data_IF_176364544903
#
_entry.id   IF_176364544903
#
_cell.length_a   1.000
_cell.length_b   1.000
_cell.length_c   1.000
_cell.angle_alpha   90.00
_cell.angle_beta   90.00
_cell.angle_gamma   90.00
#
_symmetry.space_group_name_H-M   'P 1'
#
loop_
_entity.id
_entity.type
_entity.pdbx_description
1 polymer ?
#
# COMPACT_ATOMS: atom_id res chain seq x y z
N UNK A 1 6.64 -24.08 28.65
CA UNK A 1 8.01 -23.87 29.17
C UNK A 1 8.59 -22.28 28.74
N UNK A 2 8.98 -21.50 29.74
CA UNK A 2 8.94 -20.24 29.48
C UNK A 2 9.97 -19.75 28.85
N UNK A 3 9.44 -19.11 27.33
CA UNK A 3 10.85 -18.41 26.55
C UNK A 3 11.26 -17.23 27.15
N UNK A 4 12.37 -17.04 27.53
CA UNK A 4 13.58 -16.43 28.01
C UNK A 4 13.35 -15.53 26.73
N UNK A 5 13.40 -13.93 26.44
CA UNK A 5 13.78 -13.42 25.77
C UNK A 5 14.12 -12.29 26.35
N UNK A 6 15.43 -12.23 27.51
CA UNK A 6 16.21 -11.34 27.97
C UNK A 6 16.72 -10.29 27.33
N UNK A 7 17.10 -10.67 25.92
CA UNK A 7 17.98 -9.77 25.01
C UNK A 7 17.08 -8.94 24.12
N UNK A 8 16.04 -9.11 23.69
CA UNK A 8 15.03 -7.61 23.06
C UNK A 8 14.55 -6.91 23.97
N UNK A 9 14.64 -7.00 25.42
CA UNK A 9 14.04 -5.38 26.20
C UNK A 9 15.39 -4.53 26.44
N UNK A 10 16.72 -5.19 26.29
CA UNK A 10 18.08 -4.27 26.89
C UNK A 10 18.56 -3.34 25.43
N UNK A 11 18.23 -4.02 24.06
CA UNK A 11 18.46 -3.12 23.40
C UNK A 11 16.99 -2.21 22.69
N UNK A 12 16.03 -1.93 23.50
CA UNK A 12 15.32 -0.82 23.23
C UNK A 12 15.20 0.04 24.23
N UNK A 13 14.87 1.32 23.32
CA UNK A 13 15.21 2.78 23.90
C UNK A 13 14.08 2.94 25.16
N UNK A 14 14.17 4.01 25.77
CA UNK A 14 13.46 3.85 27.17
C UNK A 14 12.06 4.26 26.56
N UNK A 15 12.18 5.39 25.56
CA UNK A 15 10.77 5.75 24.67
C UNK A 15 9.78 4.78 24.11
N UNK A 16 10.58 3.61 23.79
CA UNK A 16 10.03 2.19 23.21
C UNK A 16 9.15 1.17 24.19
N UNK A 17 9.67 1.08 25.21
CA UNK A 17 9.03 0.78 26.61
C UNK A 17 7.87 1.62 27.15
N UNK A 18 7.84 2.42 26.68
CA UNK A 18 6.89 3.24 27.30
C UNK A 18 5.61 3.74 25.94
N UNK A 19 5.94 3.36 24.84
CA UNK A 19 5.38 2.96 24.11
C UNK A 19 4.21 1.93 24.21
N UNK A 20 5.15 0.50 24.54
CA UNK A 20 4.47 -0.95 25.09
C UNK A 20 3.80 -0.92 26.36
N UNK A 21 4.02 0.05 27.08
CA UNK A 21 3.17 0.58 28.15
C UNK A 21 1.89 0.63 27.90
N UNK A 22 2.28 2.06 27.21
CA UNK A 22 0.98 2.96 27.13
C UNK A 22 -0.11 2.15 26.27
N UNK A 23 -0.14 1.32 25.49
CA UNK A 23 -0.97 0.89 24.48
C UNK A 23 -0.61 -0.98 24.80
N UNK A 24 -1.55 -1.55 25.70
CA UNK A 24 -1.20 -2.56 26.63
C UNK A 24 -2.33 -3.31 25.15
N UNK A 25 -3.58 -3.19 25.38
CA UNK A 25 -4.43 -3.41 23.95
C UNK A 25 -3.71 -4.05 22.34
N UNK A 26 -2.86 -3.59 22.27
CA UNK A 26 -1.61 -4.04 20.79
C UNK A 26 -0.92 -5.16 20.76
N UNK A 27 -0.35 -5.33 22.32
CA UNK A 27 0.52 -6.32 23.12
C UNK A 27 0.17 -7.29 23.76
N UNK A 28 0.90 -8.81 23.64
CA UNK A 28 0.67 -9.60 24.63
C UNK A 28 0.91 -9.13 26.16
N UNK A 29 0.25 -9.92 26.77
CA UNK A 29 0.40 -9.41 28.55
C UNK A 29 1.68 -9.48 28.68
N UNK A 30 2.64 -10.77 28.60
CA UNK A 30 3.81 -10.92 29.11
C UNK A 30 4.81 -10.17 28.50
N UNK A 31 4.13 -9.14 27.21
CA UNK A 31 5.51 -8.31 26.87
C UNK A 31 5.24 -7.09 27.57
N UNK A 32 3.95 -6.48 27.72
CA UNK A 32 4.15 -5.15 28.94
C UNK A 32 4.37 -5.80 30.20
N UNK A 33 4.51 -6.81 30.76
CA UNK A 33 5.09 -6.81 31.95
C UNK A 33 6.59 -7.09 32.01
N UNK A 34 7.08 -7.38 30.92
CA UNK A 34 8.71 -7.60 30.95
C UNK A 34 9.45 -6.34 30.59
N UNK A 35 7.97 -5.15 30.09
CA UNK A 35 8.51 -3.81 29.56
C UNK A 35 8.49 -3.32 30.85
N UNK A 36 7.51 -3.14 31.88
CA UNK A 36 7.60 -2.64 32.80
C UNK A 36 8.46 -3.23 34.33
N UNK A 37 8.96 -4.27 33.89
CA UNK A 37 10.12 -4.33 34.82
C UNK A 37 11.58 -3.98 34.64
N UNK A 38 12.05 -4.05 32.85
CA UNK A 38 12.70 -3.29 32.51
C UNK A 38 12.33 -1.77 32.58
N UNK A 39 11.75 -0.58 32.62
CA UNK A 39 11.60 -0.07 33.12
C UNK A 39 11.51 0.81 34.64
N UNK A 40 11.66 -0.27 35.26
CA UNK A 40 11.70 -0.54 36.48
C UNK A 40 12.54 -0.42 37.57
N UNK A 41 13.77 -1.16 36.36
CA UNK A 41 15.42 -1.06 36.46
C UNK A 41 16.11 -0.22 36.19
N UNK A 42 15.22 0.42 35.41
CA UNK A 42 16.41 2.13 34.54
C UNK A 42 15.81 3.29 35.42
N UNK A 43 14.92 3.04 36.49
CA UNK A 43 14.15 4.26 37.26
C UNK A 43 13.59 4.72 36.61
N UNK A 44 12.89 4.40 35.20
CA UNK A 44 11.91 5.82 34.12
C UNK A 44 10.79 5.36 35.16
N UNK A 45 9.80 6.88 35.75
CA UNK A 45 8.63 7.01 35.94
C UNK A 45 7.75 6.35 35.12
N UNK A 46 6.85 4.97 35.37
CA UNK A 46 5.38 4.70 34.82
C UNK A 46 4.55 5.39 35.12
N UNK A 47 4.03 5.32 33.58
CA UNK A 47 2.29 6.10 33.40
C UNK A 47 1.88 5.63 34.52
N UNK A 48 0.69 6.05 34.85
CA UNK A 48 -0.78 5.99 35.63
C UNK A 48 -1.32 5.03 35.03
N UNK A 49 -1.74 3.89 35.21
CA UNK A 49 -3.25 3.39 34.28
C UNK A 49 -4.35 3.75 34.06
N UNK A 50 -4.42 4.54 33.07
CA UNK A 50 -5.62 4.59 32.12
C UNK A 50 -6.77 3.50 32.67
N UNK A 51 -7.46 3.86 33.66
CA UNK A 51 -8.84 3.85 33.89
C UNK A 51 -9.93 2.77 33.04
N UNK A 52 -10.18 1.73 33.50
CA UNK A 52 -10.62 0.74 32.17
C UNK A 52 -11.84 1.61 31.30
N UNK A 53 -12.09 1.59 30.09
CA UNK A 53 -13.23 1.63 29.65
C UNK A 53 -14.18 0.57 29.60
N UNK A 54 -15.40 0.56 29.51
CA UNK A 54 -16.30 -0.44 29.60
C UNK A 54 -16.16 -1.29 28.60
N UNK A 55 -16.50 -3.01 28.26
CA UNK A 55 -15.91 -3.51 26.67
C UNK A 55 -17.61 -3.06 26.53
N UNK A 56 -17.81 -2.57 25.60
CA UNK A 56 -18.56 -3.00 24.35
C UNK A 56 -19.16 -4.69 24.53
N UNK A 57 -20.34 -4.93 24.34
CA UNK A 57 -21.11 -6.37 24.76
C UNK A 57 -20.56 -6.98 22.82
N UNK A 58 -19.83 -7.99 23.32
CA UNK A 58 -20.06 -8.76 21.88
C UNK A 58 -21.16 -9.65 21.64
N UNK A 59 -21.39 -9.79 20.56
CA UNK A 59 -22.34 -10.71 19.99
C UNK A 59 -21.90 -12.24 19.70
N UNK A 60 -22.24 -13.11 20.32
CA UNK A 60 -21.84 -14.54 20.56
C UNK A 60 -21.65 -15.10 18.90
N UNK A 61 -21.07 -15.03 18.22
CA UNK A 61 -21.61 -16.26 17.18
C UNK A 61 -19.92 -16.72 16.26
N UNK A 62 -19.84 -17.56 16.58
CA UNK A 62 -19.18 -18.79 15.59
C UNK A 62 -17.41 -19.08 15.77
N UNK A 63 -17.30 -19.89 17.11
CA UNK A 63 -16.35 -20.49 16.84
C UNK A 63 -16.37 -20.87 15.59
N UNK A 64 -14.92 -20.90 14.65
CA UNK A 64 -14.56 -21.37 13.37
C UNK A 64 -12.98 -22.59 14.18
N UNK A 65 -14.03 -24.44 13.81
CA UNK A 65 -12.95 -25.05 14.25
C UNK A 65 -11.97 -25.52 13.44
N UNK A 66 -10.71 -25.28 13.98
CA UNK A 66 -9.57 -25.26 12.52
C UNK A 66 -9.59 -27.03 13.10
N UNK A 67 -10.19 -27.45 11.72
CA UNK A 67 -9.72 -29.23 11.37
C UNK A 67 -8.38 -30.01 11.59
N UNK A 68 -8.26 -30.57 11.89
CA UNK A 68 -6.72 -31.50 12.04
C UNK A 68 -6.25 -31.75 11.22
N UNK A 69 -6.84 -31.92 9.81
CA UNK A 69 -6.39 -32.12 8.66
C UNK A 69 -5.42 -30.93 7.98
N UNK A 70 -5.83 -30.06 8.72
CA UNK A 70 -4.63 -28.62 7.97
C UNK A 70 -3.38 -28.30 8.70
N UNK A 71 -3.33 -29.01 10.07
CA UNK A 71 -2.06 -29.51 10.53
C UNK A 71 -1.39 -30.06 9.78
N UNK A 72 -1.61 -31.43 9.51
CA UNK A 72 -0.68 -32.07 9.08
C UNK A 72 0.14 -31.99 7.36
N UNK A 73 -0.94 -31.02 6.67
CA UNK A 73 -0.25 -30.59 5.23
C UNK A 73 0.53 -29.10 5.64
N UNK A 74 0.88 -28.55 7.23
CA UNK A 74 2.04 -27.53 7.28
C UNK A 74 3.09 -28.49 7.29
N UNK A 75 2.96 -29.36 8.37
CA UNK A 75 4.08 -30.33 8.70
C UNK A 75 4.61 -31.21 7.81
N UNK A 76 4.19 -31.38 6.78
CA UNK A 76 4.78 -32.52 5.54
C UNK A 76 5.47 -31.30 4.39
N UNK A 77 4.95 -29.98 4.87
CA UNK A 77 5.90 -28.74 3.65
C UNK A 77 7.23 -28.54 4.63
N UNK A 78 7.50 -28.75 5.51
CA UNK A 78 8.70 -28.48 6.43
C UNK A 78 9.79 -29.29 6.34
N UNK A 79 9.17 -30.77 6.27
CA UNK A 79 9.94 -31.79 6.22
C UNK A 79 10.64 -31.78 4.68
N UNK A 80 9.82 -31.37 3.76
CA UNK A 80 9.99 -31.65 2.21
C UNK A 80 11.10 -30.73 2.03
N UNK A 81 11.09 -29.52 2.79
CA UNK A 81 12.47 -28.59 2.31
C UNK A 81 14.07 -28.80 3.03
N UNK A 82 13.63 -29.59 4.06
CA UNK A 82 15.12 -29.85 4.56
C UNK A 82 15.45 -31.39 4.13
N UNK A 83 15.01 -32.32 3.46
CA UNK A 83 15.97 -33.37 2.87
C UNK A 83 16.69 -33.02 1.33
N UNK A 84 15.84 -31.82 0.81
CA UNK A 84 17.06 -31.12 -0.43
C UNK A 84 18.23 -30.74 -0.19
N UNK A 85 18.33 -30.07 0.64
CA UNK A 85 19.68 -29.22 0.94
C UNK A 85 21.02 -30.20 1.44
N UNK A 86 20.56 -31.51 1.89
CA UNK A 86 21.64 -32.56 2.15
C UNK A 86 22.33 -33.68 0.96
N UNK A 87 21.55 -33.30 0.33
CA UNK A 87 22.51 -34.67 -0.95
C UNK A 87 23.29 -33.65 -2.24
N UNK A 88 23.75 -32.76 -1.87
CA UNK A 88 25.03 -32.49 -2.59
C UNK A 88 25.90 -31.85 -1.93
N UNK A 89 27.04 -33.01 -1.75
CA UNK A 89 28.64 -32.38 -1.46
C UNK A 89 28.91 -33.71 -2.12
N UNK A 90 29.53 -33.20 -3.24
CA UNK A 90 30.54 -34.10 -4.22
C UNK A 90 31.89 -33.79 -3.25
N UNK A 91 32.27 -34.66 -2.62
CA UNK A 91 34.13 -35.17 -2.66
C UNK A 91 34.67 -34.52 -3.76
N UNK A 92 35.82 -33.71 -3.89
CA UNK A 92 36.84 -33.64 -4.69
C UNK A 92 37.73 -33.04 -3.93
N UNK A 93 39.02 -33.80 -4.58
CA UNK A 93 40.32 -33.20 -3.46
C UNK A 93 40.52 -32.04 -4.14
N UNK A 94 41.33 -31.44 -2.81
CA UNK A 94 41.74 -30.19 -3.05
C UNK A 94 42.56 -29.87 -4.16
N UNK A 95 42.72 -28.71 -4.68
CA UNK A 95 43.63 -28.21 -5.75
C UNK A 95 44.62 -27.16 -4.84
N UNK A 96 46.15 -27.15 -5.14
CA UNK A 96 46.83 -26.01 -4.84
C UNK A 96 46.43 -24.36 -4.22
N UNK A 97 46.89 -24.05 -3.26
CA UNK A 97 46.48 -22.79 -2.64
C UNK A 97 46.85 -21.89 -3.89
N UNK A 98 45.37 -21.01 -4.61
CA UNK A 98 46.04 -19.44 -4.94
C UNK A 98 45.87 -18.45 -4.32
N UNK A 99 47.77 -17.47 -4.49
CA UNK A 99 47.87 -16.42 -3.66
C UNK A 99 46.24 -15.33 -3.56
N UNK A 100 46.32 -15.08 -2.11
CA UNK A 100 45.72 -14.03 -1.89
C UNK A 100 44.96 -13.05 -3.22
N UNK A 101 44.13 -13.17 -3.15
CA UNK A 101 43.12 -11.93 -3.30
C UNK A 101 42.71 -10.67 -2.94
N UNK A 102 43.09 -9.48 -3.71
CA UNK A 102 43.03 -8.37 -2.46
C UNK A 102 41.62 -8.07 -2.12
N UNK A 103 41.43 -7.96 -0.87
CA UNK A 103 40.90 -7.84 -0.17
C UNK A 103 39.45 -6.26 -0.38
N UNK A 104 38.26 -7.18 -0.76
CA UNK A 104 37.39 -6.30 -1.32
C UNK A 104 37.42 -4.88 -0.08
N UNK A 105 37.34 -4.13 -0.19
CA UNK A 105 37.11 -2.78 0.95
C UNK A 105 36.17 -2.71 1.66
N UNK A 106 35.99 -2.18 2.54
CA UNK A 106 34.85 -1.99 3.94
C UNK A 106 33.43 -1.59 2.22
N UNK A 107 32.16 -1.97 3.13
CA UNK A 107 31.03 -1.60 2.11
C UNK A 107 30.94 0.43 2.30
N UNK A 108 30.97 0.47 1.23
CA UNK A 108 30.86 1.96 1.57
C UNK A 108 28.97 2.21 1.47
N UNK A 109 28.78 3.03 2.39
CA UNK A 109 27.09 3.59 2.78
C UNK A 109 27.39 4.72 1.34
N UNK A 110 26.52 4.80 0.33
CA UNK A 110 25.88 5.01 -0.66
C UNK A 110 24.84 5.77 -0.50
N UNK A 111 24.95 7.31 -0.34
CA UNK A 111 23.88 8.36 -0.07
C UNK A 111 23.11 7.51 -1.10
N UNK A 112 21.63 7.15 -0.88
CA UNK A 112 20.50 7.09 -1.24
C UNK A 112 19.91 8.19 -1.56
N UNK A 113 19.75 8.46 -3.21
CA UNK A 113 18.96 9.93 -2.85
C UNK A 113 17.76 9.19 -3.21
N UNK A 114 17.17 10.36 -1.81
CA UNK A 114 15.46 10.37 -1.74
C UNK A 114 14.79 11.24 -2.13
N UNK A 115 14.39 11.28 -3.55
CA UNK A 115 13.35 11.50 -4.01
C UNK A 115 12.35 11.66 -3.14
N UNK A 116 10.97 12.70 -3.11
CA UNK A 116 9.72 12.49 -1.90
C UNK A 116 8.58 12.58 -3.86
N UNK A 117 7.72 11.72 -3.54
CA UNK A 117 6.94 11.90 -4.50
C UNK A 117 5.56 13.55 -4.29
N UNK A 118 5.66 14.53 -5.35
CA UNK A 118 5.21 15.48 -5.01
C UNK A 118 3.80 15.85 -4.32
N UNK A 119 3.45 16.24 -3.93
CA UNK A 119 2.15 16.80 -3.20
C UNK A 119 1.15 17.71 -4.11
N UNK A 120 -0.09 16.58 -4.39
CA UNK A 120 -1.10 17.20 -4.53
C UNK A 120 -2.24 17.70 -4.64
N UNK A 121 -1.97 18.07 -3.40
CA UNK A 121 -3.56 18.60 -2.38
C UNK A 121 -3.99 19.38 -2.72
N UNK A 122 -3.45 20.42 -3.13
CA UNK A 122 -3.64 21.90 -3.86
C UNK A 122 -4.53 21.07 -5.13
N UNK A 123 -4.25 20.64 -5.87
CA UNK A 123 -4.69 19.98 -7.19
C UNK A 123 -5.56 19.22 -7.23
N UNK A 124 -5.97 18.25 -6.06
CA UNK A 124 -6.52 17.65 -6.39
C UNK A 124 -7.99 18.10 -5.65
N UNK A 125 -7.77 19.36 -4.70
CA UNK A 125 -8.66 19.83 -4.27
C UNK A 125 -10.00 20.83 -5.39
N UNK A 126 -8.93 21.23 -6.36
CA UNK A 126 -9.66 22.05 -7.44
C UNK A 126 -10.41 20.66 -8.14
N UNK A 127 -9.79 19.73 -8.71
CA UNK A 127 -9.84 19.10 -9.35
C UNK A 127 -11.59 18.44 -8.97
N UNK A 128 -11.59 18.27 -7.66
CA UNK A 128 -12.65 17.48 -6.94
C UNK A 128 -13.91 18.68 -6.59
N UNK A 129 -13.71 19.93 -6.75
CA UNK A 129 -14.20 21.22 -7.53
C UNK A 129 -14.93 20.54 -8.49
N UNK A 130 -14.00 20.75 -9.50
CA UNK A 130 -14.78 20.20 -10.94
C UNK A 130 -15.56 19.12 -11.51
N UNK A 131 -14.94 18.33 -10.83
CA UNK A 131 -16.02 17.00 -11.01
C UNK A 131 -17.03 16.82 -10.64
N UNK A 132 -17.54 18.25 -9.21
CA UNK A 132 -18.91 18.36 -8.43
C UNK A 132 -19.45 19.26 -9.01
N UNK A 133 -18.72 19.92 -9.71
CA UNK A 133 -19.51 21.06 -10.85
C UNK A 133 -20.51 20.23 -12.11
N UNK A 134 -19.55 18.66 -12.27
CA UNK A 134 -20.17 18.10 -13.63
C UNK A 134 -21.58 17.64 -12.83
N UNK A 135 -21.88 17.14 -11.76
CA UNK A 135 -23.08 16.15 -10.88
C UNK A 135 -24.43 17.66 -11.29
N UNK A 136 -25.42 17.00 -11.69
CA UNK A 136 -26.77 17.93 -11.90
C UNK A 136 -27.20 18.45 -10.95
N UNK A 137 -27.68 19.55 -10.62
CA UNK A 137 -27.40 20.46 -9.75
C UNK A 137 -28.92 19.57 -8.58
N UNK A 138 -29.74 18.82 -9.82
CA UNK A 138 -30.82 18.59 -9.20
C UNK A 138 -30.33 17.42 -7.91
N UNK A 139 -29.78 16.81 -8.93
CA UNK A 139 -28.81 15.50 -7.99
C UNK A 139 -28.49 15.71 -6.57
N UNK A 140 -27.44 17.08 -7.04
CA UNK A 140 -26.86 17.96 -5.52
C UNK A 140 -28.16 17.95 -4.57
N UNK A 141 -28.66 18.64 -5.19
CA UNK A 141 -30.24 18.97 -4.23
C UNK A 141 -30.68 18.18 -3.46
N UNK A 142 -30.93 16.99 -4.43
CA UNK A 142 -31.40 15.75 -3.51
C UNK A 142 -30.54 14.93 -2.67
N UNK A 143 -29.11 14.90 -2.99
CA UNK A 143 -28.30 14.81 -2.02
C UNK A 143 -28.14 15.39 -0.71
N UNK A 144 -28.11 16.51 -0.90
CA UNK A 144 -28.30 17.63 0.66
C UNK A 144 -29.45 17.13 1.35
N UNK A 145 -30.54 17.10 0.95
CA UNK A 145 -31.72 16.83 1.21
C UNK A 145 -31.46 15.09 2.13
N UNK A 146 -30.74 14.62 1.51
CA UNK A 146 -30.80 12.89 1.67
C UNK A 146 -29.33 12.71 3.22
N UNK A 147 -28.94 14.24 3.82
CA UNK A 147 -27.93 14.03 4.74
C UNK A 147 -26.72 13.77 4.52
N UNK A 148 -26.25 12.79 3.55
CA UNK A 148 -24.94 12.19 3.69
C UNK A 148 -24.38 11.76 2.27
N UNK A 149 -24.93 11.84 1.08
CA UNK A 149 -24.24 10.47 -0.27
C UNK A 149 -23.85 11.55 -0.59
N UNK A 150 -23.70 13.48 -0.69
CA UNK A 150 -23.20 14.03 -1.40
C UNK A 150 -21.68 14.33 -0.81
N UNK A 151 -21.24 14.33 0.77
CA UNK A 151 -20.05 14.32 1.41
C UNK A 151 -19.24 13.11 1.00
N UNK A 152 -19.85 11.72 1.09
CA UNK A 152 -19.28 10.65 0.97
C UNK A 152 -18.96 10.32 -0.68
N UNK A 153 -19.84 11.35 -1.47
CA UNK A 153 -19.12 11.32 -2.87
C UNK A 153 -17.66 11.83 -2.83
N UNK A 154 -17.76 13.14 -1.98
CA UNK A 154 -16.85 14.06 -2.62
C UNK A 154 -15.74 13.24 -1.46
N UNK A 155 -15.62 12.76 -0.73
CA UNK A 155 -14.18 11.93 -0.05
C UNK A 155 -14.09 10.79 -0.54
N UNK A 156 -14.60 10.01 -1.35
CA UNK A 156 -14.22 8.94 -2.22
C UNK A 156 -13.85 9.70 -3.81
N UNK A 157 -14.15 10.60 -4.20
CA UNK A 157 -13.51 11.50 -5.46
C UNK A 157 -12.14 12.02 -4.97
N UNK A 158 -11.80 12.44 -3.68
CA UNK A 158 -10.16 12.77 -3.26
C UNK A 158 -9.24 12.23 -3.11
N UNK A 159 -10.21 10.88 -2.60
CA UNK A 159 -9.29 9.90 -2.05
C UNK A 159 -8.60 9.15 -4.01
N UNK A 160 -9.67 8.86 -4.65
CA UNK A 160 -9.43 8.65 -6.30
C UNK A 160 -8.28 9.61 -6.51
N UNK A 161 -8.61 10.49 -6.38
CA UNK A 161 -7.48 11.80 -7.22
C UNK A 161 -6.37 11.70 -6.72
N UNK A 162 -6.24 11.76 -5.27
CA UNK A 162 -5.12 11.63 -4.84
C UNK A 162 -4.43 10.60 -5.24
N UNK A 163 -4.90 9.25 -5.33
CA UNK A 163 -4.18 8.05 -6.17
C UNK A 163 -3.35 8.32 -6.93
N UNK A 164 -4.47 9.06 -8.22
CA UNK A 164 -4.52 9.03 -9.60
C UNK A 164 -3.83 9.83 -10.03
N UNK A 165 -3.38 11.24 -9.05
CA UNK A 165 -2.01 12.13 -9.42
C UNK A 165 -0.75 11.35 -8.82
N UNK A 166 -0.99 10.71 -8.19
CA UNK A 166 0.73 10.06 -7.69
C UNK A 166 0.82 9.32 -9.04
N UNK A 167 -0.03 8.66 -8.94
CA UNK A 167 0.09 7.30 -10.21
C UNK A 167 0.46 7.73 -11.59
N UNK A 168 -0.15 9.26 -12.26
CA UNK A 168 0.41 9.90 -13.15
C UNK A 168 1.87 10.35 -13.50
N UNK A 169 1.72 11.08 -12.05
CA UNK A 169 3.38 11.04 -12.04
C UNK A 169 4.55 10.37 -12.02
N UNK A 170 4.51 9.11 -11.38
CA UNK A 170 5.22 7.64 -11.30
C UNK A 170 5.20 6.94 -12.72
N UNK A 171 3.99 6.95 -13.02
CA UNK A 171 4.05 6.66 -14.60
C UNK A 171 5.07 7.52 -16.02
N UNK A 172 5.02 8.77 -15.68
CA UNK A 172 5.99 9.73 -16.63
C UNK A 172 7.03 9.60 -16.02
N UNK A 173 7.48 9.62 -14.78
CA UNK A 173 8.80 8.95 -13.94
C UNK A 173 9.00 8.06 -15.02
N UNK A 174 8.90 6.71 -14.65
CA UNK A 174 9.09 5.47 -15.95
C UNK A 174 8.92 6.00 -16.94
N UNK A 175 8.43 6.55 -17.94
CA UNK A 175 8.57 7.04 -19.15
C UNK A 175 9.90 7.22 -19.61
N UNK A 176 10.34 8.02 -18.46
CA UNK A 176 11.74 9.07 -19.09
C UNK A 176 12.61 8.51 -19.16
N UNK A 177 13.09 6.77 -18.80
CA UNK A 177 14.06 5.95 -18.90
C UNK A 177 14.59 6.24 -18.22
N UNK A 178 14.69 6.98 -17.20
CA UNK A 178 15.73 7.14 -16.20
C UNK A 178 14.84 6.55 -14.74
N UNK A 179 15.19 5.56 -14.17
CA UNK A 179 14.59 4.75 -13.39
C UNK A 179 15.13 5.35 -12.39
N UNK A 180 14.57 6.41 -11.55
CA UNK A 180 15.17 6.96 -10.47
C UNK A 180 15.22 5.89 -9.55
N UNK A 181 16.52 5.83 -8.55
CA UNK A 181 16.27 5.02 -7.30
C UNK A 181 15.72 4.95 -6.54
N UNK A 182 14.76 5.97 -6.74
CA UNK A 182 13.39 5.82 -5.16
C UNK A 182 12.34 5.55 -5.98
N UNK A 183 11.62 4.94 -7.41
CA UNK A 183 11.22 4.86 -8.32
C UNK A 183 10.43 3.74 -7.98
N UNK A 184 10.85 2.37 -7.01
CA UNK A 184 10.45 1.38 -6.43
C UNK A 184 9.54 1.71 -4.75
N UNK A 185 10.10 2.78 -4.85
CA UNK A 185 9.89 3.44 -3.37
C UNK A 185 8.48 4.06 -3.27
N UNK A 186 8.57 4.88 -4.66
CA UNK A 186 7.22 5.64 -5.25
C UNK A 186 6.30 4.73 -5.72
N UNK A 187 6.09 3.70 -6.00
CA UNK A 187 5.41 3.05 -6.21
C UNK A 187 4.57 2.68 -5.10
N UNK A 188 5.64 1.87 -4.00
CA UNK A 188 4.67 1.34 -3.18
C UNK A 188 4.14 2.31 -2.63
N UNK A 189 4.29 3.57 -1.97
CA UNK A 189 4.03 4.90 -1.60
C UNK A 189 2.68 4.71 -2.62
N UNK A 190 2.50 5.10 -3.77
CA UNK A 190 1.22 4.91 -4.27
C UNK A 190 0.56 4.13 -4.33
N UNK A 191 0.93 2.71 -4.30
CA UNK A 191 0.09 1.45 -3.51
C UNK A 191 -0.75 1.50 -2.78
N UNK A 192 0.46 2.15 -1.66
CA UNK A 192 -0.51 2.30 -0.45
C UNK A 192 -1.71 3.59 -0.56
N UNK A 193 -1.96 4.86 -1.35
CA UNK A 193 -3.16 5.36 -1.38
C UNK A 193 -4.21 4.93 -2.00
N UNK A 194 -3.63 3.64 -3.01
CA UNK A 194 -4.78 2.88 -3.78
C UNK A 194 -5.11 1.91 -2.81
N UNK A 195 -4.54 1.53 -1.52
CA UNK A 195 -5.66 0.73 -0.72
C UNK A 195 -6.06 1.70 0.45
N UNK A 196 -5.87 2.74 0.33
CA UNK A 196 -6.93 3.62 1.01
C UNK A 196 -8.17 3.83 0.36
N UNK A 197 -7.96 4.13 -1.12
CA UNK A 197 -9.25 3.94 -2.11
C UNK A 197 -10.41 2.73 -2.12
N UNK A 198 -9.48 1.62 -2.17
CA UNK A 198 -10.08 0.44 -2.04
C UNK A 198 -10.83 0.02 -0.90
N UNK A 199 -10.22 0.32 0.69
CA UNK A 199 -10.78 0.50 1.66
C UNK A 199 -12.36 1.46 1.60
N UNK A 200 -12.21 2.49 0.92
CA UNK A 200 -13.30 3.54 0.80
C UNK A 200 -14.27 3.02 0.05
N UNK A 201 -14.29 2.19 -1.11
CA UNK A 201 -15.11 1.75 -2.04
C UNK A 201 -15.46 -0.04 -1.72
N UNK A 202 -15.30 -0.47 -0.52
CA UNK A 202 -16.02 -1.72 0.10
C UNK A 202 -17.58 -1.36 0.88
N UNK A 203 -17.77 -0.06 1.28
CA UNK A 203 -19.21 0.23 1.06
C UNK A 203 -20.41 0.71 0.31
N UNK A 204 -21.34 -0.10 0.94
CA UNK A 204 -22.59 0.55 -0.23
C UNK A 204 -22.86 1.23 -0.55
N UNK A 205 -23.01 2.30 -1.68
CA UNK A 205 -23.33 3.76 -1.19
C UNK A 205 -24.46 4.10 -2.50
N UNK A 206 -25.67 4.72 -2.10
CA UNK A 206 -26.65 5.39 -2.55
C UNK A 206 -26.82 6.64 -3.09
N UNK A 207 -25.93 6.62 -4.15
CA UNK A 207 -25.86 7.60 -5.08
C UNK A 207 -26.90 7.80 -5.80
N UNK A 208 -26.77 9.19 -6.63
CA UNK A 208 -27.39 9.30 -7.57
C UNK A 208 -27.06 8.73 -8.97
N UNK A 209 -27.69 9.00 -9.94
CA UNK A 209 -27.41 8.14 -11.69
C UNK A 209 -25.68 8.84 -11.83
N UNK A 210 -25.51 10.09 -11.92
CA UNK A 210 -24.12 10.78 -12.16
C UNK A 210 -23.38 10.76 -11.35
N UNK A 211 -23.13 10.54 -10.40
CA UNK A 211 -22.67 10.31 -9.13
C UNK A 211 -21.95 8.71 -9.13
N UNK A 212 -23.26 7.63 -9.59
CA UNK A 212 -22.81 6.15 -9.70
C UNK A 212 -22.23 6.35 -10.58
N UNK A 213 -22.55 6.97 -11.98
CA UNK A 213 -21.78 6.92 -13.09
C UNK A 213 -20.29 7.31 -13.35
N UNK A 214 -20.35 7.97 -12.22
CA UNK A 214 -18.42 8.86 -11.95
C UNK A 214 -18.16 7.93 -11.34
N UNK A 215 -18.47 7.37 -10.42
CA UNK A 215 -18.16 5.92 -9.25
C UNK A 215 -17.01 4.84 -10.17
N UNK A 216 -18.06 4.23 -10.67
CA UNK A 216 -18.22 3.40 -11.75
C UNK A 216 -16.72 3.60 -12.46
N UNK A 217 -17.10 4.84 -13.30
CA UNK A 217 -15.88 5.43 -14.51
C UNK A 217 -14.36 5.82 -13.20
N UNK A 218 -14.47 5.80 -12.33
CA UNK A 218 -13.58 5.11 -11.39
C UNK A 218 -12.97 4.28 -10.67
N UNK A 219 -13.80 3.71 -10.58
CA UNK A 219 -13.48 1.86 -10.04
C UNK A 219 -12.76 1.31 -11.28
N UNK A 220 -13.08 1.62 -12.26
CA UNK A 220 -12.52 1.17 -13.54
C UNK A 220 -11.07 1.92 -13.64
N UNK A 221 -10.90 2.98 -13.59
CA UNK A 221 -9.72 3.78 -13.84
C UNK A 221 -8.88 3.07 -12.79
N UNK A 222 -9.28 3.03 -10.93
CA UNK A 222 -8.28 2.16 -10.08
C UNK A 222 -7.78 0.95 -10.74
N UNK A 223 -8.38 -0.03 -11.22
CA UNK A 223 -8.51 -1.08 -11.73
C UNK A 223 -7.42 -1.17 -12.63
N UNK A 224 -7.31 -0.47 -13.51
CA UNK A 224 -6.21 -0.30 -14.68
C UNK A 224 -5.46 0.18 -14.44
N UNK A 225 -5.17 1.37 -13.15
CA UNK A 225 -3.89 1.90 -12.91
C UNK A 225 -3.30 0.70 -11.66
N UNK A 226 -4.00 -0.14 -10.64
CA UNK A 226 -3.44 -1.02 -9.92
C UNK A 226 -2.83 -1.80 -10.57
N UNK A 227 -3.27 -2.56 -11.78
CA UNK A 227 -2.08 -3.20 -12.81
C UNK A 227 -1.38 -2.86 -13.13
N UNK A 228 -1.80 -1.41 -13.75
CA UNK A 228 -0.48 -0.87 -14.66
C UNK A 228 1.36 -0.62 -13.27
N UNK A 229 0.64 -0.25 -11.94
CA UNK A 229 1.39 -0.33 -10.95
C UNK A 229 2.34 -1.50 -10.48
N UNK A 230 1.45 -2.73 -10.66
CA UNK A 230 2.08 -3.76 -10.34
C UNK A 230 2.68 -4.37 -11.60
N UNK A 231 2.52 -4.22 -12.90
CA UNK A 231 3.46 -4.13 -13.91
C UNK A 231 4.82 -3.24 -13.49
N UNK A 232 4.88 -1.92 -13.23
CA UNK A 232 5.41 -0.73 -12.68
C UNK A 232 6.34 -1.47 -12.00
N UNK A 233 6.23 -1.66 -10.93
CA UNK A 233 6.67 -2.55 -9.65
C UNK A 233 8.09 -3.24 -9.97
N UNK A 234 7.50 -4.44 -11.18
CA UNK A 234 7.97 -5.14 -11.50
C UNK A 234 8.94 -4.67 -12.57
N UNK A 235 9.06 -3.61 -13.23
CA UNK A 235 10.08 -3.38 -14.09
C UNK A 235 10.63 -2.49 -13.10
N UNK A 236 10.50 -1.51 -12.41
CA UNK A 236 11.19 -0.72 -11.40
C UNK A 236 12.71 -1.79 -10.70
N UNK A 237 12.42 -3.03 -10.73
CA UNK A 237 13.13 -3.95 -9.97
C UNK A 237 13.99 -4.92 -10.99
N UNK A 238 13.81 -4.99 -12.28
CA UNK A 238 14.50 -5.15 -13.32
C UNK A 238 15.06 -4.10 -14.32
N UNK A 239 15.44 -4.99 -15.09
CA UNK A 239 16.22 -4.03 -16.55
C UNK A 239 15.94 -3.26 -17.65
N UNK A 240 14.23 -3.74 -17.63
CA UNK A 240 13.81 -3.79 -18.74
C UNK A 240 12.88 -2.46 -18.75
N UNK A 241 12.71 -2.14 -20.52
CA UNK A 241 11.71 -1.01 -20.38
C UNK A 241 10.52 -0.74 -20.34
N UNK A 242 9.64 0.11 -19.40
CA UNK A 242 8.05 0.56 -19.18
C UNK A 242 7.72 0.15 -19.87
N UNK A 243 8.03 0.87 -21.37
CA UNK A 243 6.65 1.22 -22.29
C UNK A 243 6.95 0.07 -23.15
N UNK A 244 6.04 -0.93 -23.38
CA UNK A 244 5.49 -1.43 -24.50
C UNK A 244 4.09 -2.01 -25.15
N UNK A 245 3.64 -2.77 -25.71
CA UNK A 245 2.50 -2.37 -26.36
C UNK A 245 1.41 -2.50 -25.56
N UNK A 246 1.24 -3.73 -24.32
CA UNK A 246 0.47 -3.73 -22.88
C UNK A 246 0.28 -2.12 -22.07
N UNK A 247 1.23 -1.47 -22.16
CA UNK A 247 1.23 -0.36 -21.12
C UNK A 247 1.17 0.59 -22.08
N UNK A 248 1.31 0.56 -23.18
CA UNK A 248 0.58 1.85 -24.22
C UNK A 248 -0.85 1.92 -24.83
N UNK A 249 -1.61 0.68 -24.55
CA UNK A 249 -3.06 0.37 -24.48
C UNK A 249 -4.06 0.51 -23.31
N UNK A 250 -3.15 0.23 -22.46
CA UNK A 250 -3.67 0.66 -20.78
C UNK A 250 -3.78 2.09 -20.81
N UNK A 251 -2.52 2.80 -21.09
CA UNK A 251 -2.93 4.29 -20.99
C UNK A 251 -3.78 5.17 -21.68
N UNK A 252 -4.07 4.20 -23.10
CA UNK A 252 -4.93 4.98 -23.59
C UNK A 252 -6.39 4.70 -23.03
N UNK A 253 -6.70 3.11 -23.06
CA UNK A 253 -8.14 3.46 -22.09
C UNK A 253 -8.22 4.31 -21.04
N UNK A 254 -7.45 4.15 -19.89
CA UNK A 254 -7.27 4.95 -18.70
C UNK A 254 -7.68 6.30 -19.24
N UNK A 255 -6.83 6.87 -20.24
CA UNK A 255 -6.90 8.25 -20.82
C UNK A 255 -8.58 8.58 -21.32
N UNK A 256 -8.89 7.31 -21.97
CA UNK A 256 -10.31 7.47 -22.42
C UNK A 256 -11.41 7.59 -21.31
N UNK A 257 -11.36 6.66 -20.45
CA UNK A 257 -12.38 6.83 -19.19
C UNK A 257 -12.05 7.90 -18.24
N UNK A 258 -11.05 8.24 -17.92
CA UNK A 258 -10.73 9.46 -17.88
C UNK A 258 -11.29 10.63 -18.16
N UNK A 259 -11.50 10.92 -19.21
CA UNK A 259 -12.19 11.73 -20.29
C UNK A 259 -13.63 11.94 -20.47
N UNK A 260 -14.18 10.90 -19.45
CA UNK A 260 -15.64 10.97 -18.93
C UNK A 260 -15.51 11.86 -17.62
N UNK A 261 -14.22 11.98 -16.83
CA UNK A 261 -14.25 12.57 -15.12
C UNK A 261 -13.88 14.29 -15.14
N UNK A 262 -12.80 14.01 -16.26
CA UNK A 262 -11.87 15.30 -16.26
C UNK A 262 -11.63 15.65 -18.01
N UNK A 263 -11.52 16.83 -18.58
CA UNK A 263 -10.97 17.28 -19.61
C UNK A 263 -9.66 16.93 -20.08
N UNK A 264 -9.00 16.95 -18.93
CA UNK A 264 -7.33 17.46 -18.59
C UNK A 264 -6.70 16.57 -17.72
N UNK A 265 -5.24 16.02 -17.54
CA UNK A 265 -4.92 15.43 -16.57
C UNK A 265 -4.54 16.73 -15.68
N UNK A 266 -4.51 16.68 -14.41
CA UNK A 266 -4.12 17.25 -13.26
C UNK A 266 -2.59 16.98 -13.33
N UNK A 267 -2.02 16.44 -13.59
CA UNK A 267 -0.29 16.48 -13.23
C UNK A 267 0.12 16.74 -14.53
N UNK A 268 0.12 15.96 -15.49
CA UNK A 268 0.64 16.58 -16.93
C UNK A 268 -0.12 17.97 -17.64
N UNK A 269 -1.06 18.60 -17.57
CA UNK A 269 -1.64 19.37 -18.15
C UNK A 269 -2.52 19.01 -19.36
N UNK A 270 -1.95 17.61 -19.92
CA UNK A 270 -2.53 17.10 -21.37
C UNK A 270 -3.58 16.71 -20.67
N UNK A 271 -4.65 17.04 -22.76
CA UNK A 271 -5.92 16.57 -22.56
C UNK A 271 -6.10 14.86 -22.59
N UNK A 272 -6.71 14.25 -21.88
CA UNK A 272 -7.61 12.96 -21.85
C UNK A 272 -8.20 12.61 -22.80
N UNK A 273 -7.87 11.55 -23.98
CA UNK A 273 -8.20 11.32 -25.02
C UNK A 273 -9.63 10.12 -24.80
N UNK A 274 -10.56 10.64 -25.63
CA UNK A 274 -11.51 10.03 -25.67
C UNK A 274 -11.31 8.78 -27.16
N UNK A 275 -11.79 7.91 -26.97
CA UNK A 275 -11.20 6.64 -28.09
C UNK A 275 -12.66 6.76 -28.83
N UNK A 276 -12.77 6.87 -29.65
CA UNK A 276 -14.13 7.07 -30.60
C UNK A 276 -13.59 5.47 -31.06
N UNK A 277 -14.43 4.41 -30.61
CA UNK A 277 -14.62 2.88 -30.82
C UNK A 277 -15.26 2.66 -32.31
N UNK A 278 -14.93 2.91 -33.74
CA UNK A 278 -15.84 2.43 -34.64
C UNK A 278 -16.14 1.14 -34.42
N UNK A 279 -17.28 0.96 -34.36
CA UNK A 279 -17.96 -0.70 -33.89
C UNK A 279 -18.23 -0.33 -35.29
N UNK A 280 -17.80 -1.55 -36.17
CA UNK A 280 -18.23 -2.08 -37.52
C UNK A 280 -19.29 -2.81 -37.31
N UNK A 281 -20.99 -2.60 -37.09
CA UNK A 281 -21.92 -3.14 -37.02
C UNK A 281 -21.64 -4.38 -38.53
#
# INVERSE_FOLDING_TARGET
MADSFPDFYHQKTDAELLFLVAHPEHYQPSLIDEARRELGRRGVPLPAPASPAAPPAVDERAARTISPTLLIVAALLVVGLGIGYWVKGPNAPAPPAPLAAPRKGPPRLTEVVTSVVPNYDGVVAKVVEQQLRRVPAAERAAATQAHQPLHQYRELVKRFWAAETQTEYVLEEARKGQPNAALPGHVEAVGATWRQWNKATVYSYKFGPAMADHLDLMMRVAQQQQEGLADLLLVANNPQAYENDKTRRRAADVSDLLSGLLPKSPVTGRPYKPMVRHIRL
#
